data_IF_375318954732
#
_entry.id   IF_375318954732
#
_cell.length_a   1.000
_cell.length_b   1.000
_cell.length_c   1.000
_cell.angle_alpha   90.00
_cell.angle_beta   90.00
_cell.angle_gamma   90.00
#
_symmetry.space_group_name_H-M   'P 1'
#
loop_
_entity.id
_entity.type
_entity.pdbx_description
1 polymer ?
#
# COMPACT_ATOMS: atom_id res chain seq x y z
N UNK A 1 19.11 -16.69 0.83
CA UNK A 1 18.40 -15.65 1.88
C UNK A 1 18.13 -16.45 2.63
N UNK A 2 18.05 -16.77 4.03
CA UNK A 2 17.00 -17.78 4.99
C UNK A 2 15.80 -17.03 5.26
N UNK A 3 15.45 -16.11 4.97
CA UNK A 3 14.08 -15.64 5.35
C UNK A 3 13.20 -16.84 4.55
N UNK A 4 11.61 -16.36 5.16
CA UNK A 4 10.60 -16.95 4.51
C UNK A 4 9.62 -16.15 3.56
N UNK A 5 9.95 -16.78 2.60
CA UNK A 5 9.30 -15.83 1.01
C UNK A 5 7.92 -15.80 1.08
N UNK A 6 7.13 -16.92 1.81
CA UNK A 6 6.03 -16.72 1.75
C UNK A 6 5.37 -15.57 2.55
N UNK A 7 6.18 -15.05 3.94
CA UNK A 7 6.05 -14.62 5.16
C UNK A 7 6.02 -13.18 4.33
N UNK A 8 7.24 -13.01 3.88
CA UNK A 8 8.20 -11.63 3.37
C UNK A 8 6.74 -11.18 1.94
N UNK A 9 6.28 -12.11 1.31
CA UNK A 9 5.05 -11.83 0.11
C UNK A 9 3.84 -11.34 1.07
N UNK A 10 3.70 -12.15 1.95
CA UNK A 10 2.37 -11.75 2.40
C UNK A 10 2.70 -10.23 3.33
N UNK A 11 3.60 -10.07 3.62
CA UNK A 11 4.10 -8.33 4.30
C UNK A 11 3.81 -7.50 3.45
N UNK A 12 4.26 -7.99 2.25
CA UNK A 12 4.88 -7.07 1.00
C UNK A 12 3.06 -6.54 0.56
N UNK A 13 2.04 -7.20 0.27
CA UNK A 13 0.88 -7.34 -0.47
C UNK A 13 0.40 -6.57 0.79
N UNK A 14 0.43 -7.06 1.85
CA UNK A 14 -0.19 -5.79 3.16
C UNK A 14 0.38 -4.68 3.25
N UNK A 15 1.40 -4.40 2.78
CA UNK A 15 1.90 -3.12 2.61
C UNK A 15 1.46 -1.96 1.40
N UNK A 16 1.62 -3.18 0.05
CA UNK A 16 1.21 -2.33 -1.11
C UNK A 16 -0.47 -2.08 -0.95
N UNK A 17 -1.71 -2.85 -0.30
CA UNK A 17 -2.61 -2.54 0.38
C UNK A 17 -2.84 -1.14 0.96
N UNK A 18 -1.97 -0.84 1.87
CA UNK A 18 -1.89 0.67 2.73
C UNK A 18 -1.47 1.15 1.75
N UNK A 19 -0.54 1.27 1.08
CA UNK A 19 0.06 2.05 0.02
C UNK A 19 -1.08 2.65 -0.94
N UNK A 20 -1.84 1.79 -1.31
CA UNK A 20 -2.75 2.15 -2.64
C UNK A 20 -3.92 2.96 -1.80
N UNK A 21 -4.61 2.59 -0.32
CA UNK A 21 -5.24 3.48 0.16
C UNK A 21 -4.97 4.65 0.07
N UNK A 22 -3.56 4.76 0.96
CA UNK A 22 -3.16 6.22 0.56
C UNK A 22 -3.27 7.14 -0.27
N UNK A 23 -2.70 6.46 -1.88
CA UNK A 23 -2.36 7.04 -2.64
C UNK A 23 -4.22 7.42 -3.29
N UNK A 24 -4.69 6.99 -2.81
CA UNK A 24 -6.42 6.94 -3.48
C UNK A 24 -6.99 8.37 -2.28
N UNK A 25 -6.25 8.54 -1.14
CA UNK A 25 -7.17 9.54 -0.33
C UNK A 25 -6.53 10.86 -0.98
N UNK A 26 -5.05 10.62 -1.68
CA UNK A 26 -4.26 11.65 -1.85
C UNK A 26 -5.37 12.01 -3.32
N UNK A 27 -4.78 11.29 -3.85
CA UNK A 27 -6.39 11.49 -5.22
C UNK A 27 -7.33 11.78 -5.17
N UNK A 28 -8.12 11.09 -4.63
CA UNK A 28 -9.09 11.89 -4.14
C UNK A 28 -9.55 13.27 -3.23
N UNK A 29 -8.17 13.93 -2.54
CA UNK A 29 -8.27 15.23 -1.90
C UNK A 29 -8.03 16.00 -2.94
N UNK A 30 -7.38 16.05 -4.76
CA UNK A 30 -7.50 16.58 -5.54
C UNK A 30 -8.48 17.55 -6.07
N UNK A 31 -9.32 16.91 -5.91
CA UNK A 31 -10.83 16.78 -6.27
C UNK A 31 -11.67 17.77 -4.83
N UNK A 32 -11.17 17.88 -3.72
CA UNK A 32 -11.45 18.45 -2.96
C UNK A 32 -10.95 19.38 -2.55
N UNK A 33 -9.78 20.07 -3.11
CA UNK A 33 -9.17 21.08 -3.02
C UNK A 33 -9.38 22.62 -3.48
N UNK A 34 -9.90 22.17 -4.68
CA UNK A 34 -10.30 22.91 -5.74
C UNK A 34 -11.79 23.75 -5.35
#
# INVERSE_FOLDING_TARGET
MQADHKKIERLLKTAKGQIDGILRMVEEDRYCMD
#
